data_IF_739967036331
#
_entry.id   IF_739967036331
#
_cell.length_a   1.000
_cell.length_b   1.000
_cell.length_c   1.000
_cell.angle_alpha   90.00
_cell.angle_beta   90.00
_cell.angle_gamma   90.00
#
_symmetry.space_group_name_H-M   'P 1'
#
loop_
_entity.id
_entity.type
_entity.pdbx_description
1 polymer ?
#
# COMPACT_ATOMS: atom_id res chain seq x y z
N UNK A 1 9.04 14.55 11.38
CA UNK A 1 9.06 12.94 11.96
C UNK A 1 9.21 12.51 9.76
N UNK A 2 9.69 11.22 9.72
CA UNK A 2 10.78 10.62 9.20
C UNK A 2 9.39 10.22 7.81
N UNK A 3 10.21 10.16 6.36
CA UNK A 3 8.91 9.65 5.61
C UNK A 3 9.19 8.74 5.27
N UNK A 4 8.46 7.80 4.99
CA UNK A 4 8.56 5.82 4.33
C UNK A 4 9.81 6.23 3.29
N UNK A 5 10.80 5.07 3.60
CA UNK A 5 11.76 4.86 2.23
C UNK A 5 11.32 4.73 0.86
N UNK A 6 11.47 4.37 -0.32
CA UNK A 6 11.68 4.15 -1.73
C UNK A 6 11.42 2.91 -1.20
N UNK A 7 10.13 2.27 -2.78
CA UNK A 7 9.70 0.86 -3.22
C UNK A 7 10.20 0.97 -4.52
N UNK A 8 10.36 -0.48 -4.93
CA UNK A 8 11.00 -0.52 -6.23
C UNK A 8 9.92 -1.82 -6.47
N UNK A 9 9.54 -1.75 -7.85
CA UNK A 9 8.60 -2.66 -8.34
C UNK A 9 9.84 -3.36 -9.24
N UNK A 10 9.19 -4.78 -9.77
CA UNK A 10 9.76 -5.74 -10.51
C UNK A 10 10.47 -5.34 -12.13
N UNK A 11 10.01 -4.18 -12.41
CA UNK A 11 10.56 -3.72 -13.18
C UNK A 11 11.16 -2.94 -13.10
N UNK A 12 11.99 -2.47 -12.06
CA UNK A 12 12.81 -1.57 -12.04
C UNK A 12 12.38 -0.14 -11.52
N UNK A 13 10.77 0.11 -11.95
CA UNK A 13 9.98 1.13 -11.51
C UNK A 13 10.40 1.87 -9.84
N UNK A 14 10.47 3.14 -9.44
CA UNK A 14 11.06 3.37 -8.04
C UNK A 14 9.57 4.13 -7.71
N UNK A 15 9.14 4.15 -6.43
CA UNK A 15 8.01 4.75 -6.08
C UNK A 15 8.70 5.80 -4.77
N UNK A 16 8.06 6.85 -4.79
CA UNK A 16 8.52 7.82 -3.80
C UNK A 16 7.13 8.21 -3.57
N UNK A 17 6.96 8.46 -1.89
CA UNK A 17 5.98 9.26 -1.20
C UNK A 17 6.60 10.48 -0.77
N UNK A 18 5.78 11.38 -0.88
CA UNK A 18 6.43 12.84 -0.56
C UNK A 18 5.29 13.64 0.67
N UNK A 19 5.55 14.54 1.50
CA UNK A 19 5.37 14.88 2.09
C UNK A 19 4.27 16.46 1.79
N UNK A 20 3.47 17.36 2.83
CA UNK A 20 3.08 18.07 2.32
C UNK A 20 4.18 19.29 2.15
N UNK A 21 3.71 20.42 1.43
CA UNK A 21 2.90 20.37 1.06
C UNK A 21 2.01 20.49 -0.19
N UNK A 22 2.90 19.03 -1.38
CA UNK A 22 2.14 18.73 -1.98
C UNK A 22 2.90 16.89 -2.13
N UNK A 23 1.54 16.64 -0.99
CA UNK A 23 1.73 15.47 -0.77
C UNK A 23 1.20 14.43 -1.94
N UNK A 24 2.60 13.63 -2.57
CA UNK A 24 2.19 12.47 -3.76
C UNK A 24 2.51 11.23 -3.50
N UNK A 25 2.49 10.33 -4.18
CA UNK A 25 3.36 9.43 -4.46
C UNK A 25 3.87 9.49 -6.41
N UNK A 26 5.25 9.65 -6.54
CA UNK A 26 5.86 9.87 -7.74
C UNK A 26 6.37 8.18 -8.00
N UNK A 27 6.40 8.22 -9.36
CA UNK A 27 6.83 6.52 -10.13
C UNK A 27 7.89 7.43 -10.84
N UNK A 28 9.19 6.81 -10.52
CA UNK A 28 10.36 7.30 -11.57
C UNK A 28 10.66 5.88 -12.35
N UNK A 29 11.38 5.83 -13.60
CA UNK A 29 12.08 5.12 -14.44
C UNK A 29 13.28 4.54 -13.68
N UNK A 30 14.23 3.86 -14.04
CA UNK A 30 15.42 3.19 -13.37
C UNK A 30 16.31 4.78 -13.34
N UNK A 31 16.28 5.45 -14.51
CA UNK A 31 17.39 6.04 -14.77
C UNK A 31 16.63 7.71 -13.92
N UNK A 32 15.35 7.89 -13.16
CA UNK A 32 15.24 8.61 -13.10
C UNK A 32 14.42 9.60 -13.20
N UNK A 33 13.66 9.04 -14.66
CA UNK A 33 12.59 10.02 -15.10
C UNK A 33 10.98 9.70 -14.45
N UNK A 34 10.48 10.65 -14.44
CA UNK A 34 9.08 10.41 -13.55
C UNK A 34 8.25 10.08 -14.77
N UNK A 35 7.40 8.93 -14.40
CA UNK A 35 6.53 8.04 -15.14
C UNK A 35 4.94 8.87 -14.94
N UNK A 36 5.02 9.14 -13.16
CA UNK A 36 3.41 9.90 -13.12
C UNK A 36 3.80 10.04 -12.00
N UNK A 37 2.89 10.47 -11.46
CA UNK A 37 2.47 11.15 -10.12
C UNK A 37 1.03 11.34 -9.62
N UNK A 38 0.94 10.59 -8.12
CA UNK A 38 -0.69 10.41 -7.74
C UNK A 38 -0.85 11.66 -6.74
N UNK A 39 -1.82 12.42 -6.87
CA UNK A 39 -1.67 13.46 -5.73
C UNK A 39 -2.35 12.77 -4.55
N UNK A 40 -2.18 13.06 -3.67
CA UNK A 40 -2.48 12.24 -2.44
C UNK A 40 -3.54 13.49 -1.68
N UNK A 41 -4.08 13.08 -0.60
CA UNK A 41 -5.04 14.19 0.34
C UNK A 41 -4.41 14.48 1.55
N UNK A 42 -3.10 13.32 1.67
CA UNK A 42 -2.93 13.58 2.99
C UNK A 42 -0.98 13.21 2.87
N UNK A 43 -0.66 13.44 3.65
CA UNK A 43 0.99 13.02 3.59
C UNK A 43 1.24 11.19 3.33
N UNK A 44 2.35 10.96 2.49
CA UNK A 44 2.75 9.67 2.65
C UNK A 44 3.39 9.09 3.33
N UNK A 45 3.60 8.94 4.19
CA UNK A 45 4.52 8.74 5.66
C UNK A 45 5.16 7.51 5.78
N UNK A 46 4.35 6.98 4.94
CA UNK A 46 5.18 5.06 4.92
C UNK A 46 5.64 4.87 3.95
N UNK A 47 6.62 4.07 3.77
CA UNK A 47 6.99 3.26 2.28
C UNK A 47 5.73 2.29 1.63
N UNK A 48 6.18 2.58 0.41
CA UNK A 48 4.82 1.99 -0.57
C UNK A 48 5.18 0.36 -0.98
N UNK A 49 4.54 -0.15 -0.57
CA UNK A 49 4.65 -1.50 -1.09
C UNK A 49 3.84 -1.88 -2.80
N UNK A 50 4.70 -2.96 -3.26
CA UNK A 50 4.60 -2.94 -4.79
C UNK A 50 4.17 -4.67 -4.72
N UNK A 51 2.80 -4.65 -5.24
CA UNK A 51 2.52 -6.38 -5.20
C UNK A 51 3.05 -7.48 -6.31
N UNK A 52 2.15 -8.24 -6.45
CA UNK A 52 3.02 -9.30 -7.93
C UNK A 52 2.76 -8.65 -9.04
N UNK A 53 1.45 -8.16 -9.18
CA UNK A 53 0.63 -7.60 -9.72
C UNK A 53 1.27 -5.94 -10.75
N UNK A 54 2.02 -5.40 -9.75
CA UNK A 54 2.60 -4.53 -10.11
C UNK A 54 1.49 -2.88 -9.82
N UNK A 55 0.60 -3.07 -8.16
CA UNK A 55 -0.13 -2.66 -8.29
C UNK A 55 0.46 -2.03 -6.96
N UNK A 56 0.79 -0.91 -6.70
CA UNK A 56 1.47 -0.04 -5.63
C UNK A 56 0.21 0.25 -4.40
N UNK A 57 0.87 0.01 -2.77
CA UNK A 57 -0.26 0.05 -2.11
C UNK A 57 0.43 0.92 -1.00
N UNK A 58 0.00 2.14 -0.68
CA UNK A 58 0.15 2.84 0.23
C UNK A 58 -0.72 3.07 1.17
N UNK A 59 -0.12 3.83 2.54
CA UNK A 59 -1.30 3.94 3.64
C UNK A 59 -0.69 5.56 3.77
N UNK A 60 -2.16 6.58 4.24
CA UNK A 60 -1.28 8.05 4.03
C UNK A 60 -1.69 8.65 5.62
N UNK A 61 -1.52 9.54 6.20
CA UNK A 61 -1.99 10.09 7.55
C UNK A 61 -3.27 10.45 7.82
N UNK A 62 -3.99 10.24 6.93
CA UNK A 62 -4.98 10.39 6.74
C UNK A 62 -5.48 9.56 7.69
N UNK A 63 -5.31 8.18 7.32
CA UNK A 63 -6.36 6.61 7.77
C UNK A 63 -6.22 6.30 6.93
N UNK A 64 -6.40 6.47 5.36
CA UNK A 64 -6.37 6.04 3.69
C UNK A 64 -5.30 4.85 3.64
N UNK A 65 -5.97 3.58 3.14
CA UNK A 65 -4.84 2.72 2.45
C UNK A 65 -5.66 2.82 1.41
N UNK A 66 -4.62 3.25 0.22
CA UNK A 66 -5.11 3.16 -1.48
C UNK A 66 -4.35 2.16 -2.15
N UNK A 67 -4.70 1.83 -3.00
CA UNK A 67 -4.04 0.73 -4.02
C UNK A 67 -3.75 1.33 -5.35
N UNK A 68 -2.78 1.49 -6.15
CA UNK A 68 -2.53 2.12 -7.51
C UNK A 68 -2.31 1.41 -8.30
N UNK A 69 -2.78 1.45 -9.83
CA UNK A 69 -2.70 0.03 -10.53
C UNK A 69 -1.18 0.92 -10.93
N UNK A 70 -0.83 0.31 -11.58
CA UNK A 70 0.96 0.33 -12.52
C UNK A 70 0.75 1.82 -13.25
N UNK A 71 -0.18 2.36 -13.84
CA UNK A 71 -0.38 3.39 -14.29
C UNK A 71 -0.57 4.87 -13.31
N UNK A 72 -1.04 4.50 -12.23
CA UNK A 72 -0.81 5.58 -11.38
C UNK A 72 -2.27 6.29 -11.03
N UNK A 73 -3.67 5.03 -11.55
CA UNK A 73 -4.84 5.63 -11.44
C UNK A 73 -5.31 4.58 -10.22
N UNK A 74 -5.85 5.27 -9.36
CA UNK A 74 -6.78 4.61 -8.16
C UNK A 74 -7.22 3.14 -8.11
N UNK A 75 -6.95 2.14 -7.93
CA UNK A 75 -7.94 1.39 -7.88
C UNK A 75 -8.92 0.63 -7.02
N UNK A 76 -7.80 0.95 -5.75
CA UNK A 76 -8.95 0.99 -4.54
C UNK A 76 -8.40 1.78 -3.39
N UNK A 77 -9.70 1.94 -2.26
CA UNK A 77 -9.25 2.91 -1.17
C UNK A 77 -10.31 2.55 -0.40
N UNK A 78 -10.14 2.60 1.49
CA UNK A 78 -10.60 2.32 2.11
C UNK A 78 -9.74 3.39 3.62
N UNK A 79 -10.56 3.97 4.36
CA UNK A 79 -10.56 4.45 5.29
C UNK A 79 -10.27 3.04 6.42
N UNK A 80 -9.19 3.25 6.94
CA UNK A 80 -8.94 2.33 8.03
C UNK A 80 -8.98 2.76 9.47
N UNK A 81 -9.14 4.09 9.62
CA UNK A 81 -8.95 4.87 10.77
C UNK A 81 -8.79 6.12 10.91
N UNK A 82 -8.30 6.91 11.48
CA UNK A 82 -7.34 8.08 11.83
C UNK A 82 -6.57 8.19 11.33
N UNK A 83 -5.36 7.37 11.47
CA UNK A 83 -3.90 7.57 11.25
C UNK A 83 -3.51 6.24 11.07
N UNK A 84 -2.70 6.04 10.18
CA UNK A 84 -1.95 4.63 9.91
C UNK A 84 -0.68 4.76 10.21
N UNK A 85 0.40 3.58 11.29
CA UNK A 85 1.35 3.98 11.45
C UNK A 85 2.51 3.12 11.07
N UNK A 86 1.79 2.20 10.26
CA UNK A 86 3.24 0.98 9.51
C UNK A 86 2.47 1.56 7.95
N UNK A 87 4.17 1.05 7.06
CA UNK A 87 4.03 0.78 6.16
C UNK A 87 3.07 -0.67 5.65
N UNK A 88 2.01 -0.46 4.56
CA UNK A 88 1.63 -1.75 4.15
C UNK A 88 2.59 -3.04 4.43
N UNK A 89 2.30 -4.08 4.72
CA UNK A 89 3.02 -5.39 4.49
C UNK A 89 2.20 -6.46 3.48
N UNK A 90 3.01 -6.69 2.48
CA UNK A 90 2.15 -7.75 1.61
C UNK A 90 2.73 -9.05 1.96
N UNK A 91 2.05 -9.88 2.60
CA UNK A 91 2.55 -11.24 2.89
C UNK A 91 2.57 -11.85 1.53
N UNK A 92 3.29 -13.28 1.85
CA UNK A 92 3.40 -14.56 0.78
C UNK A 92 1.76 -14.87 0.12
N UNK A 93 0.71 -14.67 0.89
CA UNK A 93 -0.41 -14.85 0.02
C UNK A 93 -1.31 -13.74 -0.50
N UNK A 94 -0.75 -12.83 -0.75
CA UNK A 94 -1.42 -11.68 -1.12
C UNK A 94 -2.67 -11.24 -0.46
N UNK A 95 -2.30 -10.95 1.05
CA UNK A 95 -2.70 -10.44 2.21
C UNK A 95 -1.77 -9.38 2.38
N UNK A 96 -2.54 -8.10 2.61
CA UNK A 96 -1.47 -6.69 3.17
C UNK A 96 -1.81 -6.58 4.85
N UNK A 97 -0.99 -6.26 5.29
CA UNK A 97 -1.21 -5.56 7.05
C UNK A 97 -1.07 -4.78 6.89
N UNK A 98 -2.11 -3.92 7.96
CA UNK A 98 -1.37 -2.62 8.01
C UNK A 98 -2.11 -2.52 9.76
N UNK A 99 -0.94 -1.46 10.24
CA UNK A 99 -1.33 -1.35 11.77
C UNK A 99 -2.39 0.13 11.68
N UNK A 100 -3.10 0.56 12.46
CA UNK A 100 -4.07 2.02 12.12
C UNK A 100 -4.32 1.97 13.70
N UNK A 101 -5.05 3.56 14.02
CA UNK A 101 -5.09 4.14 15.21
C UNK A 101 -6.40 4.29 15.01
N UNK A 102 -7.61 4.21 16.12
CA UNK A 102 -9.31 4.48 15.84
C UNK A 102 -9.41 4.11 17.19
N UNK A 103 -10.17 6.01 17.46
CA UNK A 103 -10.71 5.90 18.46
C UNK A 103 -9.15 5.78 20.01
N UNK A 104 -8.04 6.18 19.54
CA UNK A 104 -7.00 5.92 20.80
C UNK A 104 -6.34 4.56 21.09
N UNK A 105 -6.81 3.98 20.25
CA UNK A 105 -6.39 2.21 20.10
C UNK A 105 -5.87 2.15 18.82
N UNK A 106 -4.54 1.20 18.83
CA UNK A 106 -3.98 0.96 17.66
C UNK A 106 -4.46 -0.60 16.68
N UNK A 107 -4.77 -0.65 16.12
CA UNK A 107 -5.09 -1.82 15.42
C UNK A 107 -4.36 -2.69 14.72
N UNK A 108 -4.54 -3.94 14.54
CA UNK A 108 -4.18 -4.47 12.96
C UNK A 108 -5.14 -5.32 12.16
N UNK A 109 -5.22 -4.62 10.91
CA UNK A 109 -5.93 -5.17 9.81
C UNK A 109 -5.40 -5.85 8.73
N UNK A 110 -5.62 -7.55 8.53
CA UNK A 110 -5.46 -7.90 7.17
C UNK A 110 -6.47 -7.80 6.17
N UNK A 111 -6.29 -7.54 4.89
CA UNK A 111 -6.75 -6.88 3.61
C UNK A 111 -6.48 -8.16 2.80
N UNK A 112 -7.50 -8.59 2.24
CA UNK A 112 -7.19 -9.77 1.29
C UNK A 112 -7.34 -8.76 -0.04
N UNK A 113 -6.46 -8.46 -0.78
CA UNK A 113 -6.69 -7.94 -1.86
C UNK A 113 -7.13 -8.44 -3.24
N UNK A 114 -7.48 -9.81 -3.05
CA UNK A 114 -7.52 -10.65 -4.39
C UNK A 114 -6.57 -10.61 -5.27
N UNK A 115 -5.12 -10.67 -4.89
CA UNK A 115 -4.36 -10.50 -5.59
C UNK A 115 -3.53 -11.90 -5.46
N UNK A 116 -3.45 -12.32 -6.69
CA UNK A 116 -2.65 -13.43 -6.82
C UNK A 116 -1.13 -13.59 -6.51
N UNK A 117 -0.62 -13.94 -5.35
CA UNK A 117 1.07 -13.96 -5.08
C UNK A 117 1.86 -14.15 -6.15
N UNK A 118 3.17 -14.90 -5.99
CA UNK A 118 4.11 -15.21 -6.73
C UNK A 118 3.18 -16.56 -7.57
N UNK A 119 3.87 -16.58 -8.97
CA UNK A 119 3.65 -17.37 -9.61
C UNK A 119 3.20 -18.90 -8.90
N UNK A 120 3.99 -19.12 -8.05
CA UNK A 120 3.34 -20.92 -7.83
C UNK A 120 3.10 -20.48 -6.46
N UNK A 121 2.08 -19.35 -5.49
CA UNK A 121 2.00 -19.33 -4.80
C UNK A 121 -0.10 -20.23 -4.47
N UNK A 122 0.29 -20.82 -3.73
CA UNK A 122 -1.12 -22.03 -3.51
C UNK A 122 -2.32 -20.52 -2.53
N UNK A 123 -1.83 -19.66 -2.45
CA UNK A 123 -2.53 -18.34 -1.95
C UNK A 123 -4.16 -17.99 -2.33
N UNK A 124 -4.35 -17.96 -3.96
CA UNK A 124 -5.48 -18.05 -4.33
C UNK A 124 -6.52 -18.56 -4.10
N UNK A 125 -6.31 -20.36 -3.75
CA UNK A 125 -7.37 -20.67 -3.28
C UNK A 125 -7.79 -20.47 -2.03
N UNK A 126 -7.07 -19.18 -1.18
CA UNK A 126 -7.32 -19.44 0.12
C UNK A 126 -7.57 -18.43 0.58
N UNK A 127 -7.79 -17.02 -0.28
CA UNK A 127 -8.05 -15.74 -0.15
C UNK A 127 -9.06 -15.53 0.45
N UNK A 128 -10.02 -16.04 0.14
CA UNK A 128 -11.70 -15.65 -0.01
C UNK A 128 -12.04 -15.99 1.23
N UNK A 129 -11.61 -16.13 2.26
CA UNK A 129 -11.83 -15.63 3.78
C UNK A 129 -11.00 -14.87 4.50
N UNK A 130 -10.19 -14.61 3.74
CA UNK A 130 -9.60 -13.57 4.84
C UNK A 130 -9.60 -12.24 4.39
N UNK A 131 -10.45 -11.69 3.82
CA UNK A 131 -10.70 -10.21 4.05
C UNK A 131 -11.46 -9.61 4.96
N UNK A 132 -10.51 -9.31 6.23
CA UNK A 132 -10.79 -8.13 6.95
C UNK A 132 -11.12 -9.13 8.05
N UNK A 133 -10.64 -10.24 7.67
CA UNK A 133 -10.91 -11.21 8.94
C UNK A 133 -9.79 -11.90 9.57
N UNK A 134 -8.50 -12.32 9.43
CA UNK A 134 -7.30 -12.98 9.46
C UNK A 134 -6.99 -12.84 11.20
N UNK A 135 -7.52 -11.59 12.02
CA UNK A 135 -7.40 -11.45 12.98
C UNK A 135 -8.52 -11.89 14.00
N UNK A 136 -9.16 -12.19 13.43
CA UNK A 136 -10.62 -12.85 13.89
C UNK A 136 -10.18 -14.41 14.52
N UNK A 137 -9.25 -15.09 14.04
CA UNK A 137 -9.34 -16.46 14.36
C UNK A 137 -8.73 -16.27 15.67
#
# INVERSE_FOLDING_TARGET
SDQGGPASGSDGTIYVGTKNPNAQVIALTKGGTKKWSYASSAEIGTTPAVDSEGNIHICDDGGNYIVLNADGTEKYRQQLGTKIWSSPVIADYGIVYVTYEENGACKLVAIDCGIEGPANSPWAQRGQNAKRNALQK
#
